data_IF_534598159755
#
_entry.id   IF_534598159755
#
_cell.length_a   1.000
_cell.length_b   1.000
_cell.length_c   1.000
_cell.angle_alpha   90.00
_cell.angle_beta   90.00
_cell.angle_gamma   90.00
#
_symmetry.space_group_name_H-M   'P 1'
#
loop_
_entity.id
_entity.type
_entity.pdbx_description
1 polymer ?
#
# COMPACT_ATOMS: atom_id res chain seq x y z
N UNK A 1 -14.01 12.97 -20.47
CA UNK A 1 -14.20 11.83 -19.45
C UNK A 1 -13.10 10.92 -19.66
N UNK A 2 -12.14 10.81 -19.21
CA UNK A 2 -10.89 10.10 -19.64
C UNK A 2 -10.87 8.74 -18.60
N UNK A 3 -11.94 7.46 -18.83
CA UNK A 3 -12.03 6.08 -18.32
C UNK A 3 -10.79 5.65 -18.46
N UNK A 4 -9.91 5.81 -17.91
CA UNK A 4 -8.51 5.01 -17.13
C UNK A 4 -8.91 3.59 -16.73
N UNK A 5 -9.03 2.47 -17.37
CA UNK A 5 -9.29 0.94 -18.02
C UNK A 5 -8.21 0.84 -16.61
N UNK A 6 -8.25 0.11 -15.57
CA UNK A 6 -8.17 -0.44 -14.39
C UNK A 6 -7.38 -2.14 -14.92
N UNK A 7 -5.89 -1.61 -15.00
CA UNK A 7 -5.05 -2.77 -15.56
C UNK A 7 -5.34 -3.78 -14.21
N UNK A 8 -5.73 -4.70 -14.27
CA UNK A 8 -5.84 -5.67 -13.11
C UNK A 8 -4.55 -6.21 -13.21
N UNK A 9 -4.00 -6.17 -11.94
CA UNK A 9 -2.58 -6.45 -11.86
C UNK A 9 -2.77 -8.13 -11.77
N UNK A 10 -2.33 -8.74 -12.50
CA UNK A 10 -1.90 -10.34 -12.64
C UNK A 10 -1.54 -10.96 -11.00
N UNK A 11 -3.22 -11.65 -10.10
CA UNK A 11 -2.80 -11.63 -9.25
C UNK A 11 -2.22 -13.26 -9.08
N UNK A 12 -1.78 -14.21 -9.53
CA UNK A 12 -1.43 -14.84 -9.51
C UNK A 12 0.04 -15.11 -10.29
N UNK A 13 1.19 -15.05 -9.81
CA UNK A 13 2.49 -15.52 -9.79
C UNK A 13 2.68 -16.86 -8.83
N UNK A 14 3.86 -17.48 -9.28
CA UNK A 14 4.17 -18.69 -8.03
C UNK A 14 5.00 -18.50 -7.07
N UNK A 15 4.82 -18.02 -5.99
CA UNK A 15 5.08 -17.76 -4.97
C UNK A 15 6.73 -18.45 -5.01
N UNK A 16 7.88 -17.12 -5.04
CA UNK A 16 9.52 -17.81 -5.37
C UNK A 16 9.81 -18.39 -6.50
N UNK A 17 9.24 -17.73 -7.42
CA UNK A 17 9.95 -18.34 -8.94
C UNK A 17 11.38 -17.20 -8.78
N UNK A 18 12.25 -18.13 -8.48
CA UNK A 18 13.53 -18.02 -8.79
C UNK A 18 14.04 -17.08 -9.85
N UNK A 19 14.10 -15.30 -9.66
CA UNK A 19 15.50 -14.96 -10.23
C UNK A 19 15.26 -14.37 -12.05
N UNK A 20 14.05 -14.90 -12.80
CA UNK A 20 14.09 -14.63 -14.07
C UNK A 20 13.41 -13.57 -13.86
N UNK A 21 14.53 -12.58 -14.31
CA UNK A 21 14.98 -10.72 -14.74
C UNK A 21 13.36 -10.44 -15.14
N UNK A 22 13.00 -10.14 -13.96
CA UNK A 22 11.79 -9.22 -13.96
C UNK A 22 12.13 -7.55 -13.91
N UNK A 23 11.31 -6.37 -14.60
CA UNK A 23 11.76 -5.46 -14.36
C UNK A 23 11.62 -5.20 -12.86
N UNK A 24 12.69 -4.71 -12.61
CA UNK A 24 12.89 -4.61 -11.04
C UNK A 24 11.73 -4.46 -10.15
N UNK A 25 10.92 -5.55 -10.01
CA UNK A 25 9.20 -5.62 -9.32
C UNK A 25 9.44 -4.11 -8.20
N UNK A 26 8.08 -4.01 -7.85
CA UNK A 26 7.83 -3.37 -6.78
C UNK A 26 8.76 -3.06 -5.38
N UNK A 27 9.55 -3.06 -5.04
CA UNK A 27 10.24 -3.49 -4.06
C UNK A 27 9.55 -2.80 -2.46
N UNK A 28 9.57 -1.76 -2.42
CA UNK A 28 8.91 -0.63 -1.35
C UNK A 28 7.50 -0.38 -1.23
N UNK A 29 6.83 -0.86 -0.46
CA UNK A 29 5.00 0.34 -0.60
C UNK A 29 5.67 0.97 0.65
N UNK A 30 5.31 2.42 0.65
CA UNK A 30 5.58 3.42 1.63
C UNK A 30 4.07 3.80 1.88
N UNK A 31 3.68 3.40 3.50
CA UNK A 31 2.28 4.23 3.72
C UNK A 31 2.54 5.20 5.17
N UNK A 32 1.88 6.56 4.51
CA UNK A 32 1.75 7.59 5.13
C UNK A 32 0.66 8.25 5.68
N UNK A 33 0.80 8.76 7.01
CA UNK A 33 -0.63 9.06 7.76
C UNK A 33 -1.15 10.56 6.48
N UNK A 34 -2.47 11.14 6.59
CA UNK A 34 -2.90 11.92 5.53
C UNK A 34 -2.36 13.15 6.67
N UNK A 35 -1.72 14.29 6.72
CA UNK A 35 -1.61 15.21 7.90
C UNK A 35 -3.48 15.92 7.88
N UNK A 36 -3.36 15.70 9.53
CA UNK A 36 -4.73 16.27 9.75
C UNK A 36 -5.69 15.18 9.82
N UNK A 37 -5.50 14.19 9.11
CA UNK A 37 -6.61 12.95 9.34
C UNK A 37 -5.87 11.84 9.56
N UNK A 38 -5.21 11.22 10.72
CA UNK A 38 -4.83 10.00 11.01
C UNK A 38 -5.34 8.52 10.82
N UNK A 39 -6.73 8.31 10.75
CA UNK A 39 -7.44 7.54 10.03
C UNK A 39 -7.39 7.37 8.13
N UNK A 40 -6.93 8.40 7.29
CA UNK A 40 -6.67 8.09 6.45
C UNK A 40 -5.37 8.50 5.67
N UNK A 41 -4.98 7.22 5.11
CA UNK A 41 -3.39 6.95 4.64
C UNK A 41 -3.02 7.28 2.83
N UNK A 42 -2.27 7.65 2.87
CA UNK A 42 -1.48 7.43 1.36
C UNK A 42 -0.68 6.86 1.26
N UNK A 43 -1.06 5.71 0.39
CA UNK A 43 0.10 4.68 0.07
C UNK A 43 1.01 4.95 -1.25
N UNK A 44 2.01 4.31 -1.42
CA UNK A 44 3.14 4.68 -2.41
C UNK A 44 3.41 3.43 -2.68
N UNK A 45 3.77 3.61 -3.84
CA UNK A 45 3.78 2.20 -4.79
C UNK A 45 4.80 2.89 -6.13
N UNK A 46 6.13 3.15 -6.06
CA UNK A 46 7.14 4.35 -6.71
C UNK A 46 6.53 5.64 -7.13
N UNK A 47 6.00 5.63 -8.18
CA UNK A 47 5.28 6.92 -8.48
C UNK A 47 3.69 7.17 -8.33
N UNK A 48 3.14 5.69 -7.95
CA UNK A 48 1.61 5.92 -7.59
C UNK A 48 1.39 6.27 -6.49
N UNK A 49 0.36 6.85 -6.33
CA UNK A 49 -0.21 7.75 -4.49
C UNK A 49 -1.69 7.30 -4.58
N UNK A 50 -2.35 6.43 -4.01
CA UNK A 50 -3.68 5.56 -3.64
C UNK A 50 -4.28 6.05 -2.35
N UNK A 51 -5.50 6.33 -2.18
CA UNK A 51 -5.71 7.05 -0.42
C UNK A 51 -6.00 5.77 0.02
N UNK A 52 -5.42 5.39 1.05
CA UNK A 52 -6.13 4.40 1.65
C UNK A 52 -6.79 4.73 3.46
N UNK A 53 -7.00 4.21 3.92
CA UNK A 53 -7.73 3.62 5.14
C UNK A 53 -6.97 3.78 6.20
N UNK A 54 -6.30 4.22 7.22
CA UNK A 54 -5.54 3.89 8.49
C UNK A 54 -6.58 3.36 9.54
N UNK A 55 -6.60 2.53 10.70
CA UNK A 55 -7.08 2.86 12.11
C UNK A 55 -7.39 3.78 12.57
N UNK A 56 -8.44 3.89 13.52
CA UNK A 56 -8.61 5.13 14.47
C UNK A 56 -7.45 5.69 15.09
N UNK A 57 -6.65 4.97 15.43
CA UNK A 57 -5.35 5.15 15.91
C UNK A 57 -4.27 5.52 15.43
N UNK A 58 -4.52 5.79 13.82
CA UNK A 58 -3.54 5.97 13.03
C UNK A 58 -1.81 5.36 12.59
N UNK A 59 -1.05 5.73 12.31
CA UNK A 59 0.19 4.74 12.23
C UNK A 59 0.83 4.47 13.66
N UNK A 60 1.00 3.80 14.47
CA UNK A 60 1.65 3.23 15.80
C UNK A 60 2.95 2.61 15.69
N UNK A 61 3.66 2.27 16.40
CA UNK A 61 4.69 1.77 16.99
C UNK A 61 4.10 0.60 17.82
N UNK A 62 4.56 -0.54 17.96
CA UNK A 62 4.18 -1.04 19.46
C UNK A 62 2.88 -1.97 20.15
N UNK A 63 1.98 -1.35 18.81
CA UNK A 63 0.30 -1.94 18.57
C UNK A 63 -0.47 -2.59 19.75
N UNK A 64 -1.26 -3.20 20.02
CA UNK A 64 -2.08 -3.85 21.11
C UNK A 64 -3.31 -4.43 20.42
N UNK A 65 -3.82 -5.44 20.50
CA UNK A 65 -4.81 -5.75 20.10
C UNK A 65 -6.11 -4.67 20.46
N UNK A 66 -7.08 -4.11 19.37
CA UNK A 66 -7.95 -3.50 19.54
C UNK A 66 -7.73 -2.01 19.60
N UNK A 67 -6.72 -1.56 19.68
CA UNK A 67 -6.16 -0.13 19.70
C UNK A 67 -6.43 0.56 18.18
N UNK A 68 -6.84 -0.37 17.34
CA UNK A 68 -7.01 0.04 16.12
C UNK A 68 -5.95 0.91 15.46
N UNK A 69 -4.51 0.46 15.96
CA UNK A 69 -3.45 1.34 15.08
C UNK A 69 -2.41 0.52 13.70
N UNK A 70 -2.41 0.94 13.09
CA UNK A 70 -1.57 0.49 11.58
C UNK A 70 -0.16 0.31 11.84
#
# INVERSE_FOLDING_TARGET
>A
MICSVTRSYKKKRPCNADGAILPKGLTVLSVRARPGHPSQGLLQAGSLVFACALGRGGISANKREGDGAT
#
